data_IF_726391484713
#
_entry.id   IF_726391484713
#
_cell.length_a   1.000
_cell.length_b   1.000
_cell.length_c   1.000
_cell.angle_alpha   90.00
_cell.angle_beta   90.00
_cell.angle_gamma   90.00
#
_symmetry.space_group_name_H-M   'P 1'
#
loop_
_entity.id
_entity.type
_entity.pdbx_description
1 polymer ?
#
# COMPACT_ATOMS: atom_id res chain seq x y z
N UNK A 1 -50.66 30.78 -31.36
CA UNK A 1 -50.11 30.66 -29.93
C UNK A 1 -50.19 28.98 -29.63
N UNK A 2 -49.08 28.27 -30.01
CA UNK A 2 -49.24 26.93 -29.21
C UNK A 2 -48.17 27.05 -27.67
N UNK A 3 -48.72 26.54 -26.48
CA UNK A 3 -48.40 26.80 -25.15
C UNK A 3 -47.02 25.55 -25.07
N UNK A 4 -46.15 26.00 -24.60
CA UNK A 4 -44.78 25.22 -23.87
C UNK A 4 -45.25 24.20 -22.93
N UNK A 5 -45.22 22.99 -22.65
CA UNK A 5 -45.11 22.31 -21.94
C UNK A 5 -44.54 20.77 -22.52
N UNK A 6 -43.24 21.07 -21.69
CA UNK A 6 -42.71 19.46 -21.46
C UNK A 6 -41.36 19.59 -21.89
N UNK A 7 -40.45 20.05 -20.51
CA UNK A 7 -39.13 20.01 -20.15
C UNK A 7 -39.12 19.49 -18.70
N UNK A 8 -38.93 18.98 -18.41
CA UNK A 8 -39.47 18.52 -16.91
C UNK A 8 -39.47 17.48 -15.99
N UNK A 9 -40.08 16.14 -16.95
CA UNK A 9 -40.68 14.46 -16.96
C UNK A 9 -39.07 13.75 -16.94
N UNK A 10 -38.01 14.19 -17.00
CA UNK A 10 -36.71 13.40 -17.10
C UNK A 10 -36.06 13.25 -15.78
N UNK A 11 -35.89 13.83 -14.43
CA UNK A 11 -35.06 14.26 -13.73
C UNK A 11 -35.46 12.99 -12.60
N UNK A 12 -36.50 12.36 -12.55
CA UNK A 12 -36.65 11.50 -11.34
C UNK A 12 -36.12 9.95 -12.01
N UNK A 13 -35.70 9.32 -12.83
CA UNK A 13 -34.69 8.43 -13.03
C UNK A 13 -33.54 7.95 -12.48
N UNK A 14 -32.89 9.45 -12.94
CA UNK A 14 -31.80 9.38 -12.69
C UNK A 14 -30.95 9.51 -11.41
N UNK A 15 -31.96 10.13 -10.83
CA UNK A 15 -31.68 10.28 -9.07
C UNK A 15 -32.14 9.05 -8.52
N UNK A 16 -33.06 8.66 -8.89
CA UNK A 16 -33.43 7.06 -8.12
C UNK A 16 -32.73 6.03 -8.64
N UNK A 17 -31.91 5.94 -10.03
CA UNK A 17 -30.73 5.29 -10.38
C UNK A 17 -28.97 5.32 -9.70
N UNK A 18 -29.22 6.60 -9.09
CA UNK A 18 -27.87 7.18 -8.65
C UNK A 18 -28.10 6.55 -7.02
N UNK A 19 -29.20 6.82 -6.42
CA UNK A 19 -29.90 6.30 -5.39
C UNK A 19 -29.71 5.08 -5.05
N UNK A 20 -29.92 4.37 -6.15
CA UNK A 20 -29.74 2.43 -5.95
C UNK A 20 -28.32 1.74 -5.92
N UNK A 21 -27.74 2.50 -6.83
CA UNK A 21 -26.20 2.19 -7.11
C UNK A 21 -25.52 2.47 -5.65
N UNK A 22 -25.75 3.88 -4.71
CA UNK A 22 -25.27 4.12 -3.74
C UNK A 22 -25.38 3.19 -2.79
N UNK A 23 -26.86 2.88 -2.85
CA UNK A 23 -27.46 1.94 -1.68
C UNK A 23 -26.78 0.64 -1.80
N UNK A 24 -26.51 -0.17 -3.33
CA UNK A 24 -25.79 -1.22 -3.38
C UNK A 24 -24.35 -1.34 -2.95
N UNK A 25 -23.74 0.34 -3.36
CA UNK A 25 -22.72 0.17 -2.49
C UNK A 25 -22.11 0.08 -1.33
N UNK A 26 -23.24 0.37 -0.63
CA UNK A 26 -23.02 0.50 0.39
C UNK A 26 -23.25 -0.69 1.28
N UNK A 27 -24.23 -1.41 1.01
CA UNK A 27 -24.47 -2.55 1.19
C UNK A 27 -23.22 -3.75 1.32
N UNK A 28 -22.25 -3.61 -0.43
CA UNK A 28 -21.33 -3.99 -0.37
C UNK A 28 -20.48 -3.63 0.99
N UNK A 29 -20.37 -2.83 1.32
CA UNK A 29 -19.13 -2.31 2.41
C UNK A 29 -19.85 -2.71 3.34
N UNK A 30 -21.19 -2.76 3.76
CA UNK A 30 -21.25 -3.00 4.74
C UNK A 30 -21.36 -4.12 5.22
N UNK A 31 -21.23 -5.72 3.93
CA UNK A 31 -21.11 -7.23 4.07
C UNK A 31 -19.91 -7.28 4.62
N UNK A 32 -19.00 -6.55 3.89
CA UNK A 32 -17.57 -7.01 3.78
C UNK A 32 -17.00 -6.48 5.28
N UNK A 33 -17.85 -5.44 6.03
CA UNK A 33 -16.95 -5.05 7.32
C UNK A 33 -17.72 -6.13 8.11
N UNK A 34 -18.92 -6.86 8.09
CA UNK A 34 -19.37 -7.76 8.83
C UNK A 34 -18.61 -8.88 8.83
N UNK A 35 -18.03 -9.72 7.51
CA UNK A 35 -17.31 -10.47 7.29
C UNK A 35 -15.71 -10.46 8.33
N UNK A 36 -15.11 -9.30 8.21
CA UNK A 36 -13.57 -8.85 8.39
C UNK A 36 -13.92 -8.95 10.32
N UNK A 37 -12.96 -9.45 10.67
CA UNK A 37 -12.50 -9.99 12.24
C UNK A 37 -12.25 -8.36 13.12
N UNK A 38 -12.39 -8.50 14.17
CA UNK A 38 -12.09 -6.68 14.71
C UNK A 38 -10.91 -6.62 14.69
N UNK A 39 -10.19 -7.94 14.69
CA UNK A 39 -8.52 -7.69 14.79
C UNK A 39 -8.20 -7.06 13.29
N UNK A 40 -8.93 -7.86 12.33
CA UNK A 40 -8.19 -7.18 10.91
C UNK A 40 -8.20 -6.04 10.85
N UNK A 41 -9.97 -5.46 11.14
CA UNK A 41 -9.75 -3.89 11.06
C UNK A 41 -8.98 -3.38 11.86
N UNK A 42 -8.75 -3.67 13.23
CA UNK A 42 -7.55 -2.81 14.04
C UNK A 42 -6.66 -2.63 13.44
N UNK A 43 -5.69 -4.00 12.72
CA UNK A 43 -4.46 -4.01 11.89
C UNK A 43 -4.39 -3.16 10.70
N UNK A 44 -5.41 -3.35 10.02
CA UNK A 44 -6.15 -2.40 8.70
C UNK A 44 -5.01 -0.85 9.18
N UNK A 45 -6.12 -0.49 10.09
CA UNK A 45 -5.89 1.19 10.70
C UNK A 45 -4.97 1.44 10.84
N UNK A 46 -3.98 0.40 12.10
CA UNK A 46 -2.48 0.55 12.21
C UNK A 46 -1.77 0.58 11.14
N UNK A 47 -1.94 -0.19 10.04
CA UNK A 47 -1.14 0.06 8.71
C UNK A 47 -1.33 1.37 7.98
N UNK A 48 -2.74 1.92 7.62
CA UNK A 48 -2.94 3.17 7.32
C UNK A 48 -2.62 3.86 7.76
N UNK A 49 -2.19 4.00 9.36
CA UNK A 49 -1.91 5.36 10.16
C UNK A 49 -0.20 5.27 10.12
N UNK A 50 0.23 3.84 9.95
CA UNK A 50 2.01 3.90 9.36
C UNK A 50 1.92 4.47 8.51
N UNK A 51 1.55 4.61 7.29
CA UNK A 51 1.97 4.66 6.05
C UNK A 51 1.59 5.93 5.68
N UNK A 52 0.57 6.78 6.37
CA UNK A 52 0.27 8.42 6.85
C UNK A 52 1.56 8.44 7.51
N UNK A 53 2.05 8.11 8.50
CA UNK A 53 3.27 8.78 9.85
C UNK A 53 4.19 8.80 8.46
N UNK A 54 4.43 7.55 8.19
CA UNK A 54 5.78 7.65 6.99
C UNK A 54 5.93 8.75 6.50
N UNK A 55 4.74 9.30 5.19
CA UNK A 55 4.51 10.30 4.80
C UNK A 55 5.37 12.06 5.24
N UNK A 56 4.89 11.78 6.97
CA UNK A 56 4.98 12.73 7.61
C UNK A 56 6.33 12.72 7.91
N UNK A 57 7.17 12.06 8.02
CA UNK A 57 8.90 11.30 8.41
C UNK A 57 8.39 11.03 9.95
N UNK A 58 7.54 10.99 10.71
CA UNK A 58 7.44 10.72 11.63
C UNK A 58 7.70 9.08 12.07
N UNK A 59 8.45 8.80 13.06
CA UNK A 59 9.43 8.28 13.73
C UNK A 59 8.30 7.21 14.56
N UNK A 60 7.01 7.26 15.00
CA UNK A 60 5.80 6.42 15.28
C UNK A 60 5.37 5.79 14.48
N UNK A 61 5.61 5.95 13.26
CA UNK A 61 5.46 5.15 12.10
C UNK A 61 5.77 3.69 12.78
N UNK A 62 6.55 3.37 12.95
CA UNK A 62 7.47 1.97 13.31
C UNK A 62 6.38 1.38 15.05
N UNK A 63 6.02 2.05 15.84
CA UNK A 63 5.19 1.32 16.65
C UNK A 63 4.29 1.16 16.08
N UNK A 64 2.93 1.56 15.10
CA UNK A 64 1.68 1.27 13.97
C UNK A 64 2.49 0.12 13.50
N UNK A 65 3.38 0.36 12.48
CA UNK A 65 3.47 -0.48 11.63
C UNK A 65 3.57 -2.32 12.73
N UNK A 66 4.76 -1.84 13.02
CA UNK A 66 5.64 -2.99 14.05
C UNK A 66 3.98 -3.88 14.80
N UNK A 67 3.29 -2.66 15.07
CA UNK A 67 1.67 -3.31 16.04
C UNK A 67 0.99 -4.37 14.90
N UNK A 68 0.90 -3.59 14.02
CA UNK A 68 -0.13 -4.17 12.68
C UNK A 68 0.84 -5.32 12.01
N UNK A 69 2.20 -5.59 12.07
CA UNK A 69 2.38 -6.81 11.09
C UNK A 69 2.50 -8.23 12.10
N UNK A 70 2.17 -7.53 13.72
CA UNK A 70 2.15 -8.60 14.80
C UNK A 70 0.57 -9.37 15.14
N UNK A 71 -0.09 -8.39 14.41
CA UNK A 71 -1.52 -8.81 14.78
C UNK A 71 -1.52 -9.74 13.63
N UNK A 72 -1.09 -9.00 12.09
CA UNK A 72 -1.43 -9.93 10.85
C UNK A 72 -0.46 -11.14 10.99
N UNK A 73 0.54 -11.19 11.65
CA UNK A 73 1.15 -12.78 11.95
C UNK A 73 0.27 -13.58 12.57
N UNK A 74 -0.27 -13.18 13.71
CA UNK A 74 -0.98 -14.08 14.59
C UNK A 74 -2.16 -14.19 13.57
N UNK A 75 -2.78 -13.80 13.21
CA UNK A 75 -4.36 -13.99 12.18
C UNK A 75 -3.64 -15.34 11.41
N UNK A 76 -2.75 -15.07 10.33
CA UNK A 76 -2.41 -15.46 9.38
C UNK A 76 -2.00 -16.93 9.94
N UNK A 77 -1.36 -16.49 11.24
CA UNK A 77 -1.03 -18.11 12.27
C UNK A 77 -2.01 -18.99 12.39
N UNK A 78 -3.02 -18.42 13.24
CA UNK A 78 -4.64 -19.05 13.24
C UNK A 78 -5.09 -19.66 12.21
N UNK A 79 -4.84 -18.76 10.98
CA UNK A 79 -5.77 -19.29 9.39
C UNK A 79 -5.12 -20.54 9.23
N UNK A 80 -3.78 -20.28 9.56
CA UNK A 80 -2.79 -21.75 9.42
C UNK A 80 -2.15 -21.29 7.57
N UNK A 81 -2.59 -19.75 7.45
CA UNK A 81 -1.31 -19.61 6.25
C UNK A 81 0.26 -18.89 6.64
N UNK A 82 0.89 -20.00 6.77
CA UNK A 82 2.29 -19.82 7.40
C UNK A 82 3.47 -19.06 6.48
N UNK A 83 2.84 -19.06 5.09
CA UNK A 83 3.51 -18.22 4.46
C UNK A 83 3.71 -16.85 3.92
N UNK A 84 2.31 -16.46 4.50
CA UNK A 84 2.11 -15.02 4.75
C UNK A 84 2.28 -14.38 6.08
N UNK A 85 2.36 -15.35 7.40
CA UNK A 85 2.99 -15.37 8.64
C UNK A 85 4.50 -14.92 8.50
N UNK A 86 5.14 -16.04 7.73
CA UNK A 86 6.64 -15.39 7.26
C UNK A 86 6.92 -14.46 6.90
N UNK A 87 5.85 -13.45 5.73
CA UNK A 87 6.50 -12.45 5.24
C UNK A 87 6.15 -11.30 6.47
N UNK A 88 5.12 -12.24 7.27
CA UNK A 88 5.18 -10.62 8.71
C UNK A 88 6.38 -10.27 9.61
N UNK A 89 6.51 -12.08 9.31
CA UNK A 89 8.06 -12.02 10.18
C UNK A 89 8.97 -10.98 9.21
N UNK A 90 9.56 -11.13 8.27
CA UNK A 90 10.04 -10.37 7.47
C UNK A 90 9.99 -8.78 7.61
N UNK A 91 8.61 -8.62 7.47
CA UNK A 91 8.65 -7.26 7.55
C UNK A 91 8.85 -6.62 9.05
N UNK A 92 8.52 -7.58 10.38
CA UNK A 92 8.93 -6.79 11.45
C UNK A 92 10.50 -6.61 11.52
N UNK A 93 11.27 -7.59 10.96
CA UNK A 93 12.54 -7.35 11.43
C UNK A 93 13.25 -6.25 10.33
N UNK A 94 12.65 -6.08 9.00
CA UNK A 94 12.82 -4.91 8.69
C UNK A 94 12.19 -3.52 8.96
N UNK A 95 11.46 -3.45 10.01
CA UNK A 95 11.02 -2.67 10.48
C UNK A 95 11.94 -1.94 11.77
N UNK A 96 11.79 -3.84 12.59
CA UNK A 96 13.05 -3.09 13.64
C UNK A 96 13.96 -2.00 13.32
N UNK A 97 15.04 -3.15 12.27
CA UNK A 97 16.20 -2.33 11.31
C UNK A 97 15.97 -0.84 10.97
N UNK A 98 14.28 -0.81 10.24
CA UNK A 98 14.32 1.35 9.81
C UNK A 98 14.39 1.71 11.23
N UNK A 99 13.80 1.30 12.28
CA UNK A 99 13.50 1.98 13.78
C UNK A 99 14.87 2.49 13.92
N UNK A 100 15.58 1.95 13.78
CA UNK A 100 17.20 1.76 14.56
C UNK A 100 17.40 3.08 13.42
N UNK A 101 17.27 2.78 12.44
CA UNK A 101 18.02 3.57 11.30
C UNK A 101 17.49 5.27 11.53
N UNK A 102 15.78 5.62 11.66
CA UNK A 102 15.41 6.60 11.54
C UNK A 102 15.52 7.05 12.76
N UNK A 103 15.66 6.18 14.36
CA UNK A 103 16.01 7.06 15.68
C UNK A 103 17.41 7.62 15.22
N UNK A 104 18.17 7.27 14.76
CA UNK A 104 19.77 7.59 14.59
C UNK A 104 19.54 8.73 13.87
N UNK A 105 19.17 8.40 12.55
CA UNK A 105 19.04 9.93 12.33
C UNK A 105 18.58 11.08 12.70
N UNK A 106 17.47 10.82 13.57
CA UNK A 106 16.57 11.70 14.50
C UNK A 106 17.78 12.09 15.40
N UNK A 107 18.38 11.60 16.18
CA UNK A 107 19.43 12.02 16.80
C UNK A 107 20.93 13.00 16.90
N UNK A 108 21.32 12.71 15.72
CA UNK A 108 22.41 13.00 14.90
C UNK A 108 21.88 14.10 13.94
N UNK A 109 21.01 14.39 13.64
CA UNK A 109 20.50 15.26 12.75
C UNK A 109 19.24 16.06 13.01
N UNK A 110 18.83 16.10 14.05
CA UNK A 110 17.69 16.38 14.53
C UNK A 110 15.78 16.51 14.03
N UNK A 111 16.31 15.85 12.97
CA UNK A 111 14.96 15.00 11.96
C UNK A 111 15.14 13.46 10.85
N UNK A 112 14.37 13.46 10.51
CA UNK A 112 14.58 12.13 9.88
C UNK A 112 15.05 12.31 8.47
N UNK A 113 16.25 12.54 7.94
CA UNK A 113 17.02 12.85 6.57
C UNK A 113 16.86 11.92 5.56
N UNK A 114 15.94 12.90 4.62
CA UNK A 114 15.54 11.84 3.37
C UNK A 114 17.04 11.84 1.98
N UNK A 115 17.35 10.84 2.15
CA UNK A 115 18.36 10.47 1.01
C UNK A 115 17.90 10.14 -0.25
N UNK A 116 18.30 10.11 -1.32
CA UNK A 116 18.61 10.04 -3.01
C UNK A 116 19.50 8.96 -3.03
N UNK A 117 19.53 7.51 -3.74
CA UNK A 117 20.13 6.59 -4.38
C UNK A 117 21.11 7.69 -5.85
N UNK A 118 21.97 6.51 -5.92
CA UNK A 118 22.94 7.29 -6.57
C UNK A 118 22.34 6.73 -7.98
N UNK A 119 22.69 6.88 -9.37
CA UNK A 119 21.87 7.03 -10.65
C UNK A 119 22.53 5.26 -10.80
N UNK A 120 23.76 5.12 -10.49
CA UNK A 120 24.39 2.98 -10.30
C UNK A 120 23.68 2.48 -9.19
N UNK A 121 23.48 3.01 -8.35
CA UNK A 121 22.16 1.99 -7.21
C UNK A 121 20.98 1.89 -7.68
N UNK A 122 20.53 2.76 -8.47
CA UNK A 122 18.77 3.00 -8.82
C UNK A 122 18.74 1.62 -10.08
N UNK A 123 20.09 1.59 -11.18
CA UNK A 123 19.90 0.92 -11.42
C UNK A 123 20.14 -0.42 -11.21
N UNK A 124 20.94 -0.94 -10.31
CA UNK A 124 21.25 -2.19 -9.70
C UNK A 124 19.70 -2.24 -8.69
N UNK A 125 19.16 -1.35 -8.53
CA UNK A 125 17.60 -1.78 -7.25
C UNK A 125 16.85 -2.41 -8.97
N UNK A 126 16.42 -1.69 -9.61
CA UNK A 126 15.91 -2.21 -10.75
C UNK A 126 16.22 -3.52 -11.10
N UNK A 127 17.02 -4.08 -11.66
CA UNK A 127 18.06 -5.07 -11.99
C UNK A 127 17.71 -5.68 -11.07
N UNK A 128 17.97 -5.57 -9.76
CA UNK A 128 17.61 -6.42 -8.61
C UNK A 128 15.74 -7.22 -8.16
N UNK A 129 15.34 -5.91 -8.47
CA UNK A 129 13.67 -6.14 -8.70
C UNK A 129 13.55 -7.29 -9.81
N UNK A 130 13.81 -7.04 -10.94
CA UNK A 130 13.53 -7.62 -11.90
C UNK A 130 13.84 -8.93 -12.29
N UNK A 131 15.06 -9.26 -11.35
CA UNK A 131 15.51 -10.64 -11.16
C UNK A 131 14.67 -11.68 -10.07
N UNK A 132 14.30 -10.63 -8.59
CA UNK A 132 13.38 -11.02 -7.81
C UNK A 132 12.28 -11.63 -8.23
N UNK A 133 11.56 -10.60 -8.97
CA UNK A 133 9.87 -10.81 -10.00
C UNK A 133 10.82 -11.87 -10.97
N UNK A 134 11.58 -12.11 -11.64
CA UNK A 134 11.69 -13.66 -12.75
C UNK A 134 11.76 -14.84 -11.25
N UNK A 135 12.35 -14.42 -10.40
CA UNK A 135 12.61 -15.82 -9.68
C UNK A 135 11.54 -16.20 -8.91
N UNK A 136 10.69 -15.11 -8.22
CA UNK A 136 10.13 -15.24 -7.50
C UNK A 136 8.32 -15.93 -8.56
N UNK A 137 8.02 -15.34 -9.45
CA UNK A 137 7.19 -15.63 -10.67
C UNK A 137 7.37 -17.32 -10.75
N UNK A 138 8.63 -17.32 -10.93
CA UNK A 138 8.56 -18.80 -11.69
C UNK A 138 8.94 -19.63 -10.86
N UNK A 139 9.22 -19.59 -9.31
CA UNK A 139 8.72 -20.40 -8.24
C UNK A 139 7.56 -20.81 -8.34
N UNK A 140 6.65 -19.67 -7.71
CA UNK A 140 5.08 -19.62 -7.64
C UNK A 140 4.45 -20.35 -8.97
N UNK A 141 4.86 -19.95 -10.25
CA UNK A 141 4.00 -20.75 -11.33
C UNK A 141 4.83 -22.02 -11.32
N UNK A 142 5.78 -22.41 -11.13
CA UNK A 142 6.31 -24.04 -10.89
C UNK A 142 5.84 -24.95 -9.69
N UNK A 143 5.75 -24.24 -8.64
CA UNK A 143 5.57 -25.01 -7.43
C UNK A 143 4.09 -24.46 -6.72
N UNK A 144 2.96 -23.50 -7.13
CA UNK A 144 1.97 -23.36 -6.65
C UNK A 144 0.78 -23.49 -8.14
N UNK A 145 -0.16 -23.25 -7.97
CA UNK A 145 -1.50 -22.96 -8.71
C UNK A 145 -1.84 -21.26 -8.68
N UNK A 146 -1.48 -20.37 -8.29
CA UNK A 146 -1.49 -19.20 -8.75
C UNK A 146 -2.09 -18.74 -10.05
N UNK A 147 -3.10 -18.13 -9.77
CA UNK A 147 -3.75 -17.46 -11.37
C UNK A 147 -2.68 -16.88 -11.92
N UNK A 148 -2.50 -15.98 -11.40
CA UNK A 148 -1.86 -14.69 -12.08
C UNK A 148 -0.22 -14.57 -11.31
N UNK A 149 0.73 -15.73 -11.47
CA UNK A 149 2.16 -15.57 -10.74
C UNK A 149 3.22 -14.43 -10.63
N UNK A 150 3.28 -14.34 -12.12
CA UNK A 150 4.22 -12.61 -12.30
C UNK A 150 3.56 -11.75 -11.82
N UNK A 151 2.00 -11.34 -12.05
CA UNK A 151 1.34 -10.57 -11.93
C UNK A 151 1.73 -10.03 -10.02
N UNK A 152 1.39 -11.41 -8.97
CA UNK A 152 1.32 -11.23 -7.84
C UNK A 152 3.24 -10.89 -7.34
N UNK A 153 4.08 -12.10 -8.00
CA UNK A 153 5.62 -11.78 -7.75
C UNK A 153 5.85 -10.61 -8.23
N UNK A 154 5.16 -9.69 -9.39
CA UNK A 154 5.60 -8.00 -9.17
C UNK A 154 5.21 -7.36 -7.98
N UNK A 155 4.41 -7.49 -7.63
CA UNK A 155 3.62 -6.99 -6.26
C UNK A 155 4.39 -6.51 -5.37
N UNK A 156 4.60 -8.30 -5.01
CA UNK A 156 5.60 -8.59 -3.60
C UNK A 156 6.64 -8.53 -3.91
N UNK A 157 7.34 -8.27 -5.17
CA UNK A 157 8.92 -7.75 -4.79
C UNK A 157 9.67 -6.39 -5.28
N UNK A 158 8.40 -5.67 -6.05
CA UNK A 158 7.90 -4.14 -5.73
C UNK A 158 7.78 -3.81 -4.42
N UNK A 159 7.19 -4.48 -3.46
CA UNK A 159 6.84 -3.66 -1.89
C UNK A 159 7.78 -4.49 -1.14
N UNK A 160 8.51 -5.27 -1.36
CA UNK A 160 9.76 -5.79 -0.54
C UNK A 160 10.69 -4.78 -0.65
N UNK A 161 10.99 -3.86 -1.98
CA UNK A 161 12.53 -3.25 -2.58
C UNK A 161 11.87 -2.31 -1.71
N UNK A 162 10.34 -1.63 -1.80
CA UNK A 162 9.88 -0.09 -1.47
C UNK A 162 9.99 -0.38 0.23
N UNK A 163 9.63 -0.76 0.76
CA UNK A 163 10.10 -1.14 2.37
C UNK A 163 11.60 -1.21 2.77
N UNK A 164 12.73 -1.84 1.97
CA UNK A 164 13.49 -1.67 2.08
C UNK A 164 14.40 -0.21 2.12
N UNK A 165 14.11 0.26 1.07
CA UNK A 165 14.27 2.01 0.71
C UNK A 165 14.16 2.89 1.47
N UNK A 166 12.86 2.48 1.96
CA UNK A 166 12.02 3.08 3.21
C UNK A 166 12.51 3.38 4.24
N UNK A 167 13.32 2.32 4.86
CA UNK A 167 14.10 1.73 6.28
C UNK A 167 15.17 2.73 6.31
N UNK A 168 15.66 2.58 4.83
CA UNK A 168 17.12 3.74 5.06
C UNK A 168 16.82 4.76 4.49
N UNK A 169 15.69 5.59 4.72
CA UNK A 169 15.10 6.88 3.67
C UNK A 169 15.58 7.26 2.77
N UNK A 170 15.46 6.37 1.35
CA UNK A 170 15.81 7.09 0.71
C UNK A 170 14.22 7.25 -0.15
N UNK A 171 14.61 8.07 -0.84
CA UNK A 171 13.01 8.97 -1.96
C UNK A 171 12.54 8.29 -2.62
N UNK A 172 13.23 7.16 -3.36
CA UNK A 172 12.90 6.36 -4.26
C UNK A 172 12.09 5.11 -3.75
N UNK A 173 11.98 5.30 -2.52
CA UNK A 173 11.08 3.89 -2.11
C UNK A 173 9.23 4.14 -2.33
N UNK A 174 9.10 5.56 -2.70
CA UNK A 174 7.72 6.28 -2.82
C UNK A 174 7.45 6.07 -4.65
N UNK A 175 8.33 6.04 -4.91
CA UNK A 175 7.94 5.05 -6.74
C UNK A 175 7.88 3.97 -6.59
N UNK A 176 8.83 2.74 -5.89
CA UNK A 176 8.18 1.61 -5.72
C UNK A 176 6.70 1.32 -5.42
N UNK A 177 6.27 2.46 -4.32
CA UNK A 177 5.55 2.31 -3.83
C UNK A 177 4.20 2.59 -4.85
N UNK A 178 4.20 3.59 -5.25
CA UNK A 178 3.27 4.18 -6.20
C UNK A 178 3.24 3.25 -7.34
N UNK A 179 4.16 2.57 -8.23
CA UNK A 179 4.01 1.15 -8.75
C UNK A 179 3.46 -0.09 -8.11
N UNK A 180 3.61 -0.15 -7.17
CA UNK A 180 3.26 -1.60 -6.24
C UNK A 180 1.54 -0.68 -5.96
N UNK A 181 1.22 0.32 -5.59
CA UNK A 181 -0.36 0.30 -5.49
C UNK A 181 -0.67 0.32 -6.85
N UNK A 182 -0.24 0.64 -7.79
CA UNK A 182 -1.10 0.64 -8.99
C UNK A 182 -1.24 -0.96 -9.70
N UNK A 183 -0.09 -1.59 -9.45
CA UNK A 183 -0.11 -3.06 -10.41
C UNK A 183 -1.07 -3.67 -9.06
N UNK A 184 -1.54 -3.69 -7.94
CA UNK A 184 -2.20 -4.34 -7.11
C UNK A 184 -3.34 -3.54 -7.52
N UNK A 185 -3.90 -2.37 -8.02
CA UNK A 185 -5.14 -2.27 -8.19
C UNK A 185 -5.67 -2.83 -9.20
N UNK A 186 -4.87 -2.88 -10.51
CA UNK A 186 -5.01 -3.28 -11.37
C UNK A 186 -5.35 -5.10 -11.35
N UNK A 187 -4.49 -5.91 -10.44
CA UNK A 187 -3.97 -7.18 -9.77
C UNK A 187 -5.60 -7.36 -9.16
N UNK A 188 -6.41 -6.52 -7.98
CA UNK A 188 -7.37 -7.05 -7.35
C UNK A 188 -8.42 -6.57 -8.01
N UNK A 189 -8.64 -5.44 -8.90
CA UNK A 189 -9.88 -5.48 -10.16
C UNK A 189 -10.21 -6.69 -10.92
N UNK A 190 -8.88 -7.54 -11.15
CA UNK A 190 -9.09 -8.24 -12.14
C UNK A 190 -9.42 -9.56 -11.18
N UNK A 191 -9.21 -9.26 -10.39
CA UNK A 191 -9.83 -11.22 -9.30
C UNK A 191 -11.47 -10.41 -8.65
N UNK A 192 -11.74 -9.30 -9.10
CA UNK A 192 -12.93 -9.13 -8.78
C UNK A 192 -12.91 -8.26 -6.91
N UNK A 193 -11.81 -8.15 -6.82
CA UNK A 193 -12.00 -7.57 -5.04
C UNK A 193 -11.96 -6.15 -5.03
N UNK A 194 -13.16 -5.53 -5.56
CA UNK A 194 -13.27 -4.42 -5.65
C UNK A 194 -13.15 -3.43 -4.45
N UNK A 195 -13.28 -3.86 -3.37
CA UNK A 195 -13.14 -3.48 -1.92
C UNK A 195 -11.27 -3.35 -1.76
N UNK A 196 -10.87 -4.18 -2.02
CA UNK A 196 -9.13 -4.79 -2.06
C UNK A 196 -8.82 -3.42 -3.01
N UNK A 197 -9.04 -3.77 -3.97
CA UNK A 197 -8.85 -2.28 -5.24
C UNK A 197 -8.66 -0.66 -4.74
N UNK A 198 -9.74 -0.71 -3.83
CA UNK A 198 -10.25 0.85 -3.73
C UNK A 198 -9.38 1.21 -2.31
N UNK A 199 -8.79 0.34 -1.65
CA UNK A 199 -7.60 0.73 -0.39
C UNK A 199 -6.53 0.65 -1.53
N UNK A 200 -6.25 0.28 -2.56
CA UNK A 200 -4.80 0.71 -2.52
C UNK A 200 -5.18 1.96 -3.50
N UNK A 201 -6.09 2.23 -4.00
CA UNK A 201 -6.32 3.71 -4.65
C UNK A 201 -6.00 4.63 -3.86
N UNK A 202 -6.20 4.67 -2.21
CA UNK A 202 -6.69 5.20 -1.02
C UNK A 202 -4.56 5.26 -0.75
N UNK A 203 -3.82 4.03 -0.87
CA UNK A 203 -2.45 3.95 -0.46
C UNK A 203 -1.69 4.55 -1.46
N UNK A 204 -2.51 4.38 -2.69
CA UNK A 204 -1.80 5.39 -4.25
C UNK A 204 -1.67 6.86 -3.57
N UNK A 205 -2.73 7.36 -3.70
CA UNK A 205 -3.42 8.55 -3.06
C UNK A 205 -2.12 9.18 -1.91
N UNK A 206 -1.50 8.71 -1.06
CA UNK A 206 -1.00 8.57 0.25
C UNK A 206 0.91 8.37 -0.33
N UNK A 207 0.82 7.55 -1.16
CA UNK A 207 2.30 7.57 -1.54
C UNK A 207 2.72 8.83 -2.37
N UNK A 208 2.19 9.33 -3.18
CA UNK A 208 2.03 10.53 -4.04
C UNK A 208 2.21 11.36 -3.36
N UNK A 209 1.71 11.50 -2.70
CA UNK A 209 1.43 12.60 -1.16
C UNK A 209 2.95 12.63 -0.28
N UNK A 210 3.07 11.38 0.14
CA UNK A 210 4.45 10.95 1.07
C UNK A 210 5.52 11.54 0.10
N UNK A 211 5.69 10.71 -1.39
CA UNK A 211 6.50 11.44 -2.15
C UNK A 211 6.97 12.81 -2.35
N UNK A 212 5.96 13.93 -2.44
CA UNK A 212 6.09 14.86 -2.37
C UNK A 212 6.13 15.56 -1.41
N UNK A 213 5.72 15.15 0.17
CA UNK A 213 6.58 15.73 1.10
C UNK A 213 7.60 15.39 1.27
N UNK A 214 8.40 13.93 1.12
CA UNK A 214 9.95 13.92 1.11
C UNK A 214 10.71 15.05 0.36
N UNK A 215 10.09 15.37 -0.59
CA UNK A 215 10.70 16.26 -1.95
C UNK A 215 11.17 17.25 -1.31
N UNK A 216 9.98 17.81 -0.96
CA UNK A 216 10.18 19.46 0.15
C UNK A 216 11.37 19.32 0.87
N UNK A 217 11.22 18.03 1.75
CA UNK A 217 12.09 18.25 2.97
C UNK A 217 13.21 18.10 2.39
N UNK A 218 13.51 17.76 1.75
CA UNK A 218 14.96 17.15 1.17
C UNK A 218 14.99 18.74 0.71
N UNK A 219 14.45 19.60 -0.10
CA UNK A 219 14.90 20.55 -1.05
C UNK A 219 15.33 21.46 -0.10
N UNK A 220 14.39 21.65 1.48
CA UNK A 220 14.47 22.85 2.45
C UNK A 220 15.54 22.29 3.46
N UNK A 221 16.41 21.09 3.30
CA UNK A 221 17.68 20.79 4.21
C UNK A 221 18.79 20.86 3.32
N UNK A 222 18.41 21.10 1.74
CA UNK A 222 19.94 21.47 1.10
C UNK A 222 19.72 23.36 0.75
N UNK A 223 18.93 24.25 1.47
CA UNK A 223 18.76 25.55 1.52
C UNK A 223 19.39 25.97 2.74
#
# INVERSE_FOLDING_TARGET
MPTGKAAWKSLPTAQVALSSEAMASLDIVREFLSEMSPLEGVAALLILANVWLVARRSIWNYAFGIAGVVIYGAVFFRAKLYSDMLLQAFFLVVQLYGWRQWRRSQIDSGDVVVERLTTSARLGWLAGIVVAVAGWGWLMHRFTDAALPWWDASVAMTSVAAQILMSVRKLENWWLWIAANILSIGLYATKGLWITAALYVLLLGISIWGLARWRAARQGAAA
#
